data_IF_231253886831
#
_entry.id   IF_231253886831
#
_cell.length_a   1.000
_cell.length_b   1.000
_cell.length_c   1.000
_cell.angle_alpha   90.00
_cell.angle_beta   90.00
_cell.angle_gamma   90.00
#
_symmetry.space_group_name_H-M   'P 1'
#
loop_
_entity.id
_entity.type
_entity.pdbx_description
1 polymer ?
#
# COMPACT_ATOMS: atom_id res chain seq x y z
N UNK A 1 10.14 -19.42 -11.77
CA UNK A 1 9.82 -19.00 -10.60
C UNK A 1 8.70 -17.75 -10.75
N UNK A 2 7.60 -18.74 -10.00
CA UNK A 2 5.99 -17.88 -10.40
C UNK A 2 5.99 -16.60 -9.02
N UNK A 3 4.78 -16.11 -9.18
CA UNK A 3 4.68 -15.08 -8.32
C UNK A 3 4.70 -15.45 -6.93
N UNK A 4 4.00 -16.31 -6.59
CA UNK A 4 3.18 -17.22 -5.38
C UNK A 4 4.93 -17.79 -4.88
N UNK A 5 5.44 -18.39 -6.07
CA UNK A 5 6.93 -18.91 -5.64
C UNK A 5 8.33 -18.17 -4.66
N UNK A 6 8.08 -16.79 -5.05
CA UNK A 6 8.87 -15.89 -4.68
C UNK A 6 7.95 -15.01 -3.52
N UNK A 7 7.04 -14.98 -3.31
CA UNK A 7 6.20 -14.35 -1.99
C UNK A 7 5.37 -15.15 -1.12
N UNK A 8 4.86 -16.04 -1.93
CA UNK A 8 3.85 -17.18 -0.99
C UNK A 8 4.35 -18.64 -0.27
N UNK A 9 5.13 -19.04 -1.20
CA UNK A 9 5.45 -20.83 -0.56
C UNK A 9 5.99 -20.77 0.53
N UNK A 10 5.98 -21.49 1.54
CA UNK A 10 7.08 -22.04 2.62
C UNK A 10 7.86 -22.30 1.63
N UNK A 11 9.31 -22.19 1.46
CA UNK A 11 10.33 -22.37 1.07
C UNK A 11 11.71 -21.57 -0.24
N UNK A 12 10.93 -20.62 -1.15
CA UNK A 12 11.45 -20.06 -1.51
C UNK A 12 11.58 -18.91 -1.30
N UNK A 13 12.69 -18.27 -1.42
CA UNK A 13 12.89 -16.31 -1.37
C UNK A 13 12.52 -15.89 0.61
N UNK A 14 13.16 -15.78 1.45
CA UNK A 14 13.31 -15.01 2.78
C UNK A 14 13.28 -13.64 2.61
N UNK A 15 13.66 -13.34 1.10
CA UNK A 15 13.94 -12.01 1.05
C UNK A 15 11.96 -11.53 0.34
N UNK A 16 11.58 -12.16 -0.20
CA UNK A 16 10.42 -12.11 -0.56
C UNK A 16 9.23 -11.63 0.16
N UNK A 17 9.33 -12.34 1.37
CA UNK A 17 8.36 -12.58 2.76
C UNK A 17 8.79 -11.45 3.24
N UNK A 18 10.07 -11.11 3.45
CA UNK A 18 11.07 -10.10 4.12
C UNK A 18 10.01 -8.68 3.69
N UNK A 19 10.58 -8.37 2.36
CA UNK A 19 9.74 -7.11 1.61
C UNK A 19 8.46 -6.81 1.88
N UNK A 20 7.67 -7.79 1.50
CA UNK A 20 6.59 -7.94 2.13
C UNK A 20 5.83 -7.58 3.41
N UNK A 21 6.01 -8.19 4.91
CA UNK A 21 6.06 -7.46 5.83
C UNK A 21 6.87 -6.44 5.97
N UNK A 22 7.91 -5.74 5.50
CA UNK A 22 8.26 -4.40 5.50
C UNK A 22 7.17 -3.09 5.04
N UNK A 23 6.67 -3.79 3.85
CA UNK A 23 5.80 -3.00 3.01
C UNK A 23 4.61 -2.87 4.12
N UNK A 24 4.11 -3.79 4.52
CA UNK A 24 2.62 -4.34 5.44
C UNK A 24 3.50 -3.12 6.58
N UNK A 25 4.32 -3.17 7.61
CA UNK A 25 5.11 -2.71 8.81
C UNK A 25 4.90 -1.40 8.66
N UNK A 26 5.28 -0.88 7.27
CA UNK A 26 5.47 0.81 7.10
C UNK A 26 4.16 1.03 6.46
N UNK A 27 3.35 0.63 6.00
CA UNK A 27 2.06 0.47 6.12
C UNK A 27 0.75 1.18 7.07
N UNK A 28 1.44 0.73 8.16
CA UNK A 28 0.80 0.98 9.64
C UNK A 28 0.73 2.20 9.82
N UNK A 29 1.50 3.29 9.38
CA UNK A 29 2.16 4.35 9.40
C UNK A 29 2.02 5.48 8.59
N UNK A 30 1.84 4.94 7.69
CA UNK A 30 0.79 5.68 6.51
C UNK A 30 -0.65 5.91 5.95
N UNK A 31 -1.21 6.70 4.97
CA UNK A 31 -1.98 6.98 4.59
C UNK A 31 -2.46 7.24 3.11
N UNK A 32 -3.36 6.65 2.61
CA UNK A 32 -4.13 7.16 1.70
C UNK A 32 -3.49 8.54 0.99
N UNK A 33 -3.10 8.76 -0.38
CA UNK A 33 -3.21 10.15 -1.07
C UNK A 33 -3.64 10.71 -1.86
N UNK A 34 -4.04 11.54 -2.58
CA UNK A 34 -4.57 12.03 -3.59
C UNK A 34 -3.65 12.52 -4.31
N UNK A 35 -3.56 12.20 -5.56
CA UNK A 35 -2.32 12.43 -6.73
C UNK A 35 -3.32 13.22 -8.35
N UNK A 36 -2.47 13.41 -9.09
CA UNK A 36 -2.90 13.77 -10.32
C UNK A 36 -2.64 12.82 -11.09
N UNK A 37 -3.47 12.48 -11.91
CA UNK A 37 -3.68 11.61 -12.92
C UNK A 37 -2.71 12.64 -13.90
N UNK A 38 -1.33 13.07 -14.80
CA UNK A 38 -1.33 13.64 -15.72
C UNK A 38 -1.98 13.38 -16.92
N UNK A 39 -2.59 14.10 -17.55
CA UNK A 39 -3.27 14.00 -18.82
C UNK A 39 -3.76 14.53 -19.67
N UNK A 40 -4.44 14.84 -20.65
CA UNK A 40 -5.27 15.87 -21.79
C UNK A 40 -6.16 16.96 -20.93
N UNK A 41 -6.61 16.12 -19.59
CA UNK A 41 -7.46 16.33 -18.69
C UNK A 41 -7.20 15.53 -17.36
N UNK A 42 -6.58 16.95 -16.47
CA UNK A 42 -5.59 16.35 -15.10
C UNK A 42 -7.29 15.78 -14.61
N UNK A 43 -7.16 14.27 -13.56
CA UNK A 43 -7.71 14.12 -12.69
C UNK A 43 -6.96 13.93 -11.43
N UNK A 44 -7.79 13.52 -10.38
CA UNK A 44 -7.67 13.15 -9.44
C UNK A 44 -7.65 12.19 -9.33
N UNK A 45 -6.50 11.09 -8.63
CA UNK A 45 -7.05 9.84 -8.26
C UNK A 45 -5.99 9.51 -6.64
N UNK A 46 -6.47 8.39 -6.21
CA UNK A 46 -5.97 8.12 -4.99
C UNK A 46 -4.96 6.74 -4.71
N UNK A 47 -3.85 6.95 -4.46
CA UNK A 47 -2.79 6.21 -4.56
C UNK A 47 -2.40 5.67 -2.67
N UNK A 48 -1.80 4.14 -2.79
CA UNK A 48 -1.10 4.33 -1.54
C UNK A 48 -0.09 4.90 -1.55
N UNK A 49 0.53 5.30 -0.65
CA UNK A 49 1.82 6.01 -0.53
C UNK A 49 2.38 4.91 0.36
N UNK A 50 3.71 4.92 -1.22
CA UNK A 50 4.15 3.20 -1.08
C UNK A 50 5.64 3.67 0.36
N UNK A 51 6.47 3.36 0.91
CA UNK A 51 7.43 3.84 2.03
C UNK A 51 8.64 3.58 0.88
N UNK A 52 9.91 4.67 1.56
CA UNK A 52 11.28 3.78 1.35
C UNK A 52 11.29 2.89 2.43
N UNK A 53 12.04 2.14 2.04
CA UNK A 53 12.90 0.41 2.92
C UNK A 53 14.43 1.09 3.24
N UNK A 54 14.87 0.44 4.08
CA UNK A 54 16.63 0.68 3.57
C UNK A 54 16.88 -0.71 3.21
N UNK A 55 17.59 -0.74 2.21
CA UNK A 55 18.11 -1.85 1.48
C UNK A 55 19.18 -1.97 2.57
N UNK A 56 18.82 -4.01 3.18
CA UNK A 56 19.59 -4.45 3.99
C UNK A 56 21.10 -5.00 3.68
N UNK A 57 21.57 -5.02 2.13
CA UNK A 57 22.45 -4.97 1.52
C UNK A 57 23.47 -3.96 1.04
N UNK A 58 22.94 -2.50 1.05
CA UNK A 58 23.56 -1.22 0.45
C UNK A 58 23.14 -0.46 1.46
N UNK A 59 22.35 -0.47 2.62
CA UNK A 59 22.09 0.51 3.90
C UNK A 59 21.19 1.36 3.34
N UNK A 60 21.23 1.93 1.96
CA UNK A 60 20.67 3.23 1.32
C UNK A 60 19.20 2.87 1.21
N UNK A 61 18.27 4.09 1.54
CA UNK A 61 17.13 4.06 0.90
C UNK A 61 16.38 4.35 -0.14
N UNK A 62 15.59 3.51 -0.29
CA UNK A 62 14.78 2.69 -1.84
C UNK A 62 13.89 2.64 -1.52
N UNK A 63 13.40 3.43 -2.15
CA UNK A 63 11.28 3.00 -3.15
C UNK A 63 11.46 1.63 -2.65
N UNK A 64 10.44 1.11 -2.19
CA UNK A 64 10.01 -0.46 -1.96
C UNK A 64 9.58 -1.40 -3.53
N UNK A 65 9.23 -0.07 -4.32
CA UNK A 65 8.90 -0.57 -5.63
C UNK A 65 9.90 -0.97 -5.97
N UNK A 66 11.33 -0.65 -5.92
CA UNK A 66 12.21 -0.73 -6.72
C UNK A 66 12.99 -2.05 -5.99
N UNK A 67 12.74 -2.08 -5.01
CA UNK A 67 13.13 -3.41 -4.33
C UNK A 67 12.19 -4.63 -5.25
N UNK A 68 10.96 -5.05 -5.63
CA UNK A 68 10.32 -5.18 -6.41
C UNK A 68 11.11 -5.84 -7.92
N UNK A 69 11.51 -7.42 -7.64
CA UNK A 69 11.86 -7.69 -8.94
C UNK A 69 11.37 -6.92 -10.17
N UNK A 70 11.76 -6.72 -11.10
CA UNK A 70 10.68 -5.96 -12.89
C UNK A 70 10.14 -7.03 -12.94
N UNK A 71 10.27 -8.47 -12.95
CA UNK A 71 9.24 -9.33 -13.69
C UNK A 71 8.58 -9.36 -12.58
N UNK A 72 8.10 -9.29 -11.41
CA UNK A 72 7.48 -9.14 -10.75
C UNK A 72 6.55 -7.63 -10.26
N UNK A 73 6.73 -6.69 -10.88
CA UNK A 73 6.46 -5.33 -10.49
C UNK A 73 5.03 -5.14 -10.96
N UNK A 74 4.73 -5.63 -11.87
CA UNK A 74 3.77 -5.79 -12.98
C UNK A 74 2.39 -5.77 -11.47
N UNK A 75 2.34 -7.55 -11.76
CA UNK A 75 1.68 -8.32 -10.67
C UNK A 75 1.73 -7.38 -9.14
N UNK A 76 2.83 -6.78 -8.69
CA UNK A 76 3.02 -6.43 -7.40
C UNK A 76 1.58 -4.99 -6.92
N UNK A 77 1.79 -4.40 -8.37
CA UNK A 77 0.75 -2.90 -8.76
C UNK A 77 -0.33 -3.43 -9.03
N UNK A 78 -0.98 -4.49 -9.11
CA UNK A 78 -2.43 -4.99 -9.55
C UNK A 78 -2.76 -5.46 -8.52
N UNK A 79 -1.77 -5.98 -7.28
CA UNK A 79 -2.35 -6.12 -6.20
C UNK A 79 -2.12 -5.28 -5.48
N UNK A 80 -1.70 -4.14 -5.32
CA UNK A 80 -2.21 -3.40 -4.54
C UNK A 80 -3.36 -1.99 -4.78
N UNK A 81 -3.41 -2.59 -6.04
CA UNK A 81 -4.76 -1.53 -6.84
C UNK A 81 -6.05 -2.43 -6.29
N UNK A 82 -5.97 -3.36 -6.57
CA UNK A 82 -6.97 -4.18 -6.00
C UNK A 82 -7.22 -4.16 -4.45
N UNK A 83 -6.43 -3.96 -3.62
CA UNK A 83 -6.57 -3.88 -2.09
C UNK A 83 -6.57 -2.42 -1.62
N UNK A 84 -6.32 -1.60 -2.87
CA UNK A 84 -6.87 -0.23 -2.42
C UNK A 84 -8.48 -0.06 -2.92
N UNK A 85 -8.69 -0.94 -4.04
CA UNK A 85 -10.32 -0.96 -4.01
C UNK A 85 -11.17 -1.74 -3.44
N UNK A 86 -10.61 -3.02 -2.96
CA UNK A 86 -11.12 -3.51 -1.71
C UNK A 86 -11.29 -2.56 -0.63
N UNK A 87 -10.28 -2.19 -0.15
CA UNK A 87 -10.19 -0.74 1.30
C UNK A 87 -11.22 0.27 0.95
N UNK A 88 -11.23 0.43 -0.44
CA UNK A 88 -12.23 2.03 -0.95
C UNK A 88 -13.84 1.65 -0.96
N UNK A 89 -13.63 0.40 -1.76
CA UNK A 89 -15.17 0.60 -1.94
C UNK A 89 -15.72 1.58 -2.55
N UNK A 90 -17.50 1.47 -2.73
CA UNK A 90 -18.21 2.57 -3.02
C UNK A 90 -17.83 3.88 -2.40
N UNK A 91 -17.47 4.20 -1.29
CA UNK A 91 -17.31 5.32 -0.52
C UNK A 91 -16.21 5.71 -1.19
N UNK A 92 -14.87 5.57 -1.53
CA UNK A 92 -13.80 5.90 -2.65
C UNK A 92 -14.32 6.26 -3.68
N UNK A 93 -14.98 5.92 -4.63
CA UNK A 93 -15.94 6.06 -5.78
C UNK A 93 -16.44 7.27 -5.79
N UNK A 94 -17.03 7.28 -4.62
CA UNK A 94 -18.28 8.20 -4.65
C UNK A 94 -17.50 9.41 -4.00
N UNK A 95 -16.65 9.45 -3.25
CA UNK A 95 -15.44 10.39 -3.28
C UNK A 95 -14.87 11.19 -4.74
N UNK A 96 -14.29 9.78 -5.04
CA UNK A 96 -13.74 10.42 -6.59
C UNK A 96 -14.59 11.49 -7.40
N UNK A 97 -16.24 10.88 -7.34
CA UNK A 97 -16.66 11.21 -8.38
C UNK A 97 -17.54 12.62 -8.01
N UNK A 98 -17.15 13.03 -6.41
CA UNK A 98 -17.76 14.21 -5.76
C UNK A 98 -16.41 15.53 -6.28
N UNK A 99 -14.91 14.93 -6.94
CA UNK A 99 -14.53 15.71 -7.38
C UNK A 99 -14.28 15.83 -8.96
N UNK A 100 -14.86 15.07 -9.65
CA UNK A 100 -15.38 15.16 -11.19
C UNK A 100 -16.15 16.06 -11.56
N UNK A 101 -14.56 16.54 -12.60
CA UNK A 101 -14.97 17.89 -13.41
C UNK A 101 -14.58 19.44 -12.91
N UNK A 102 -14.16 19.07 -11.66
CA UNK A 102 -13.27 20.80 -10.94
C UNK A 102 -11.80 20.86 -11.58
N UNK A 103 -11.37 21.74 -11.53
CA UNK A 103 -10.56 21.80 -11.81
C UNK A 103 -9.34 21.34 -10.81
N UNK A 104 -8.39 20.54 -10.66
CA UNK A 104 -7.91 20.09 -9.98
C UNK A 104 -6.07 21.35 -9.49
N UNK A 105 -6.69 22.07 -8.36
CA UNK A 105 -5.87 22.89 -7.68
C UNK A 105 -5.73 22.41 -6.25
N UNK A 106 -4.16 23.43 -6.09
CA UNK A 106 -4.11 22.92 -4.71
C UNK A 106 -5.35 22.74 -3.43
N UNK A 107 -5.69 23.52 -3.80
CA UNK A 107 -6.64 23.77 -2.36
C UNK A 107 -7.91 22.35 -2.91
N UNK A 108 -8.30 22.02 -3.71
CA UNK A 108 -8.96 21.15 -4.13
C UNK A 108 -8.48 19.62 -3.83
N UNK A 109 -7.23 19.81 -4.30
CA UNK A 109 -6.38 18.08 -3.66
C UNK A 109 -6.02 18.29 -2.29
N UNK A 110 -6.05 19.16 -1.80
CA UNK A 110 -6.06 19.45 0.28
C UNK A 110 -6.76 18.92 0.44
N UNK A 111 -8.39 19.57 -0.03
CA UNK A 111 -9.73 18.97 0.40
C UNK A 111 -10.25 17.08 -0.07
N UNK A 112 -9.61 16.88 -0.80
CA UNK A 112 -9.90 15.54 -1.33
C UNK A 112 -8.85 14.67 -0.28
N UNK A 113 -7.67 15.23 0.01
CA UNK A 113 -6.94 14.72 0.83
C UNK A 113 -7.48 14.41 2.54
N UNK A 114 -8.27 15.65 2.81
CA UNK A 114 -8.84 15.81 4.12
C UNK A 114 -10.14 14.90 4.54
N UNK A 115 -10.77 14.72 3.22
CA UNK A 115 -12.16 13.90 3.28
C UNK A 115 -11.01 12.17 2.67
N UNK A 116 -10.38 12.28 2.31
CA UNK A 116 -9.58 10.74 2.31
C UNK A 116 -9.28 9.71 3.53
N UNK A 117 -8.69 11.21 4.47
CA UNK A 117 -8.13 11.15 5.78
C UNK A 117 -9.56 10.47 6.70
N UNK A 118 -10.56 11.02 6.40
CA UNK A 118 -11.90 11.10 7.61
C UNK A 118 -12.58 9.79 7.53
N UNK A 119 -12.53 9.53 6.01
CA UNK A 119 -13.04 8.20 5.45
C UNK A 119 -11.83 6.96 5.48
N UNK A 120 -10.47 7.12 6.30
CA UNK A 120 -9.94 6.13 6.85
C UNK A 120 -10.43 6.24 8.09
N UNK A 121 -10.12 7.32 8.88
CA UNK A 121 -10.57 7.45 10.18
C UNK A 121 -11.97 7.05 10.52
N UNK A 122 -13.04 6.77 9.76
CA UNK A 122 -14.85 6.40 10.13
C UNK A 122 -14.48 4.81 9.69
N UNK A 123 -13.48 3.99 8.73
CA UNK A 123 -13.83 2.90 8.44
C UNK A 123 -12.48 2.22 9.41
N UNK A 124 -12.03 2.92 10.33
CA UNK A 124 -11.30 2.32 11.42
C UNK A 124 -12.15 2.12 12.74
N UNK A 125 -12.65 3.36 13.07
CA UNK A 125 -14.06 3.41 14.26
C UNK A 125 -15.68 2.24 13.71
N UNK A 126 -15.52 1.68 12.49
CA UNK A 126 -16.17 0.87 12.13
C UNK A 126 -15.87 -0.43 12.36
N UNK A 127 -14.03 -0.66 12.42
CA UNK A 127 -14.21 -2.00 12.36
C UNK A 127 -13.99 -2.71 11.53
N UNK A 128 -13.85 -2.11 10.23
CA UNK A 128 -13.72 -2.60 9.11
C UNK A 128 -12.15 -3.53 8.44
N UNK A 129 -11.26 -2.86 9.67
CA UNK A 129 -9.66 -3.22 9.20
C UNK A 129 -9.03 -2.05 8.89
N UNK A 130 -7.94 -1.93 9.06
CA UNK A 130 -7.05 -0.92 8.66
C UNK A 130 -6.48 -1.34 7.08
N UNK A 131 -6.08 -0.08 6.38
CA UNK A 131 -5.38 -0.70 5.05
C UNK A 131 -4.63 -1.55 5.11
N UNK A 132 -3.80 -1.33 5.74
CA UNK A 132 -2.50 -2.26 5.65
C UNK A 132 -3.00 -3.95 6.17
N UNK A 133 -4.43 -4.00 6.54
CA UNK A 133 -4.73 -5.42 6.70
C UNK A 133 -5.07 -5.79 5.84
N UNK A 134 -5.77 -4.69 5.00
CA UNK A 134 -6.32 -5.29 3.50
C UNK A 134 -5.03 -5.68 2.48
N UNK A 135 -4.14 -5.00 3.01
CA UNK A 135 -3.25 -5.24 1.62
C UNK A 135 -2.61 -6.57 2.42
N UNK A 136 -2.26 -6.47 3.47
CA UNK A 136 -1.70 -7.93 4.02
C UNK A 136 -2.47 -9.10 3.73
N UNK A 137 -3.93 -8.73 3.36
CA UNK A 137 -4.48 -10.02 3.10
C UNK A 137 -4.60 -10.33 1.44
N UNK A 138 -4.21 -9.12 0.88
CA UNK A 138 -4.15 -9.59 -0.60
C UNK A 138 -2.90 -10.28 -1.41
N UNK A 139 -1.82 -10.05 -0.23
CA UNK A 139 -0.69 -10.51 -0.33
C UNK A 139 -0.79 -11.60 0.61
N UNK A 140 -1.77 -12.39 0.78
CA UNK A 140 -1.85 -13.76 1.44
C UNK A 140 -0.78 -13.54 2.61
N UNK A 141 -0.65 -12.55 3.40
CA UNK A 141 0.10 -12.28 5.03
C UNK A 141 -0.93 -12.73 5.19
N UNK A 142 -0.76 -13.55 5.93
CA UNK A 142 -1.46 -14.23 7.79
C UNK A 142 -0.81 -13.53 8.92
N UNK A 143 -1.85 -13.30 10.03
CA UNK A 143 -1.20 -12.27 11.03
C UNK A 143 -0.58 -12.46 11.80
N UNK A 144 -0.20 -13.94 12.16
CA UNK A 144 0.65 -14.56 12.42
C UNK A 144 2.19 -14.72 11.93
N UNK A 145 2.51 -14.15 10.60
CA UNK A 145 3.27 -13.87 9.52
C UNK A 145 4.63 -12.83 10.40
N UNK A 146 3.50 -11.91 11.53
CA UNK A 146 3.96 -10.68 11.95
C UNK A 146 4.64 -10.56 13.17
N UNK A 147 4.54 -11.37 13.79
CA UNK A 147 4.98 -12.17 14.69
C UNK A 147 6.05 -12.79 14.71
N UNK A 148 8.00 -12.15 14.77
CA UNK A 148 8.19 -11.25 16.05
C UNK A 148 10.06 -11.60 15.17
N UNK A 149 10.31 -9.82 15.27
CA UNK A 149 11.77 -10.05 14.81
C UNK A 149 12.40 -11.13 16.70
N UNK A 150 12.92 -12.01 16.02
CA UNK A 150 13.21 -13.00 17.06
C UNK A 150 14.93 -12.30 17.40
N UNK A 151 15.07 -11.49 17.98
CA UNK A 151 16.19 -11.02 19.26
C UNK A 151 16.19 -12.49 19.99
N UNK A 152 17.24 -12.92 19.11
CA UNK A 152 18.04 -13.92 19.71
C UNK A 152 19.10 -13.31 20.57
N UNK A 153 18.58 -12.93 21.90
CA UNK A 153 19.23 -12.38 22.90
C UNK A 153 20.56 -13.59 23.10
N UNK A 154 21.62 -13.14 22.49
CA UNK A 154 22.65 -14.07 22.38
C UNK A 154 23.40 -12.97 23.68
N UNK A 155 23.15 -13.39 24.77
CA UNK A 155 24.27 -13.26 26.20
C UNK A 155 24.06 -14.32 27.00
#
# INVERSE_FOLDING_TARGET
MNYEEFFCKDGSSSIGKQLLADIVSQLKQKHLVAQVEDGYAPRASISIELPNVTDVTTGEEVSIINMVPAEFKAFFFERLAEALEAYLGEDGNRLLKSYWGQPITDPVLSRLQGDLARLEADRRASGDGELWQVVAAHFGLSEGSFLEPSHSDQK
#
